data_IF_684435408236
#
_entry.id   IF_684435408236
#
_cell.length_a   1.000
_cell.length_b   1.000
_cell.length_c   1.000
_cell.angle_alpha   90.00
_cell.angle_beta   90.00
_cell.angle_gamma   90.00
#
_symmetry.space_group_name_H-M   'P 1'
#
loop_
_entity.id
_entity.type
_entity.pdbx_description
1 polymer ?
#
# COMPACT_ATOMS: atom_id res chain seq x y z
N UNK A 1 -18.83 43.43 -0.09
CA UNK A 1 -19.87 42.96 -1.26
C UNK A 1 -20.50 44.21 -1.77
N UNK A 2 -20.20 44.32 -3.31
CA UNK A 2 -19.91 43.44 -4.50
C UNK A 2 -18.66 44.36 -5.24
N UNK A 3 -18.28 43.88 -6.35
CA UNK A 3 -18.14 42.40 -7.24
C UNK A 3 -17.18 42.39 -8.45
N UNK A 4 -16.60 41.24 -8.59
CA UNK A 4 -17.28 40.31 -9.91
C UNK A 4 -16.72 41.33 -11.14
N UNK A 5 -15.53 40.49 -11.55
CA UNK A 5 -14.80 40.52 -13.08
C UNK A 5 -15.90 39.54 -13.98
N UNK A 6 -16.08 40.38 -15.42
CA UNK A 6 -16.45 39.33 -16.19
C UNK A 6 -15.91 40.16 -17.66
N UNK A 7 -14.77 39.64 -18.67
CA UNK A 7 -14.81 39.05 -19.89
C UNK A 7 -15.47 39.97 -21.00
N UNK A 8 -14.35 39.74 -21.86
CA UNK A 8 -13.97 39.38 -23.07
C UNK A 8 -13.93 38.24 -23.99
N UNK A 9 -14.25 37.80 -24.49
CA UNK A 9 -14.29 36.29 -25.89
C UNK A 9 -13.82 37.02 -26.89
N UNK A 10 -13.01 36.87 -27.60
CA UNK A 10 -13.88 36.66 -29.55
C UNK A 10 -12.59 37.26 -30.56
N UNK A 11 -11.99 35.94 -30.95
CA UNK A 11 -10.90 35.55 -32.37
C UNK A 11 -10.20 34.75 -32.17
N UNK A 12 -10.53 34.13 -33.34
CA UNK A 12 -10.30 32.89 -33.88
C UNK A 12 -11.06 32.95 -34.53
N UNK A 13 -9.96 32.35 -36.60
CA UNK A 13 -8.47 31.19 -36.14
C UNK A 13 -7.86 31.46 -37.38
N UNK A 14 -6.26 30.44 -37.93
CA UNK A 14 -6.01 30.10 -38.71
C UNK A 14 -4.87 29.38 -37.83
N UNK A 15 -4.38 28.16 -37.96
CA UNK A 15 -4.95 27.31 -38.58
C UNK A 15 -3.84 25.64 -38.13
N UNK A 16 -4.36 24.41 -37.97
CA UNK A 16 -4.22 23.02 -37.40
C UNK A 16 -3.27 22.41 -38.03
N UNK A 17 -1.97 21.66 -37.82
CA UNK A 17 -1.46 21.05 -36.53
C UNK A 17 -0.52 19.87 -36.52
N UNK A 18 -0.31 18.99 -36.32
CA UNK A 18 -0.92 18.35 -34.71
C UNK A 18 0.12 18.71 -34.03
N UNK A 19 -0.24 18.50 -32.24
CA UNK A 19 0.38 18.71 -31.42
C UNK A 19 0.46 17.14 -31.54
N UNK A 20 1.02 16.08 -31.06
CA UNK A 20 1.00 14.76 -30.27
C UNK A 20 2.00 14.57 -29.50
N UNK A 21 1.89 16.10 -28.36
CA UNK A 21 2.92 15.85 -26.88
C UNK A 21 2.79 14.54 -26.18
N UNK A 22 3.22 13.66 -26.56
CA UNK A 22 2.72 12.24 -25.96
C UNK A 22 3.15 12.09 -24.64
N UNK A 23 2.68 11.58 -23.82
CA UNK A 23 2.83 11.90 -22.21
C UNK A 23 4.11 11.27 -22.41
N UNK A 24 4.99 11.84 -21.16
CA UNK A 24 6.56 11.60 -20.71
C UNK A 24 6.15 10.02 -19.94
N UNK A 25 6.49 9.19 -20.83
CA UNK A 25 6.73 7.69 -19.99
C UNK A 25 7.16 8.06 -18.43
N UNK A 26 6.34 7.89 -17.74
CA UNK A 26 6.73 7.54 -16.60
C UNK A 26 7.14 6.11 -16.53
N UNK A 27 8.22 5.58 -16.80
CA UNK A 27 8.61 4.02 -17.07
C UNK A 27 8.06 3.77 -15.50
N UNK A 28 7.49 2.66 -15.47
CA UNK A 28 6.41 1.49 -14.65
C UNK A 28 8.17 1.08 -13.81
N UNK A 29 8.84 1.71 -12.49
CA UNK A 29 9.33 0.88 -12.25
C UNK A 29 9.17 -0.40 -11.73
N UNK A 30 8.35 -1.22 -11.92
CA UNK A 30 7.73 -2.92 -11.81
C UNK A 30 8.25 -3.19 -12.70
N UNK A 31 8.20 -2.94 -13.84
CA UNK A 31 8.61 -3.69 -15.01
C UNK A 31 10.48 -4.05 -15.24
N UNK A 32 10.96 -3.18 -14.39
CA UNK A 32 12.28 -3.44 -14.55
C UNK A 32 12.81 -4.43 -13.79
N UNK A 33 12.25 -4.14 -12.63
CA UNK A 33 12.09 -5.85 -11.30
C UNK A 33 12.59 -6.86 -11.85
N UNK A 34 10.61 -6.94 -12.47
CA UNK A 34 10.81 -8.15 -13.26
C UNK A 34 11.33 -8.93 -14.12
N UNK A 35 11.86 -7.71 -14.86
CA UNK A 35 12.78 -8.04 -16.52
C UNK A 35 14.20 -8.27 -15.72
N UNK A 36 14.51 -7.76 -14.69
CA UNK A 36 16.12 -8.27 -13.99
C UNK A 36 16.10 -9.67 -13.43
N UNK A 37 15.01 -9.66 -12.25
CA UNK A 37 15.17 -11.17 -11.87
C UNK A 37 14.54 -12.24 -12.87
N UNK A 38 13.83 -12.08 -13.80
CA UNK A 38 13.33 -13.45 -14.27
C UNK A 38 14.13 -13.80 -15.76
N UNK A 39 14.97 -12.82 -15.76
CA UNK A 39 16.20 -13.16 -16.66
C UNK A 39 17.45 -14.16 -16.17
N UNK A 40 17.65 -14.06 -14.80
CA UNK A 40 18.40 -14.99 -13.76
C UNK A 40 17.80 -16.32 -14.06
N UNK A 41 16.78 -16.73 -13.88
CA UNK A 41 15.99 -17.83 -13.30
C UNK A 41 15.43 -18.52 -14.61
N UNK A 42 15.63 -19.45 -14.41
CA UNK A 42 14.36 -20.05 -15.54
C UNK A 42 13.23 -20.93 -14.44
N UNK A 43 12.07 -20.70 -15.15
CA UNK A 43 11.09 -20.66 -14.52
C UNK A 43 10.26 -21.77 -15.39
N UNK A 44 9.54 -22.99 -14.36
CA UNK A 44 9.11 -23.96 -14.86
C UNK A 44 7.27 -23.81 -14.40
N UNK A 45 6.66 -23.82 -15.75
CA UNK A 45 4.88 -23.74 -15.78
C UNK A 45 4.62 -24.66 -14.90
N UNK A 46 3.82 -24.93 -13.69
CA UNK A 46 3.46 -26.01 -13.01
C UNK A 46 2.49 -26.63 -13.75
N UNK A 47 1.44 -26.04 -14.24
CA UNK A 47 0.31 -26.88 -15.09
C UNK A 47 0.28 -26.85 -16.93
N UNK A 48 1.47 -26.40 -17.20
CA UNK A 48 2.10 -27.34 -18.53
C UNK A 48 3.07 -28.14 -18.68
N UNK A 49 3.81 -27.53 -17.69
CA UNK A 49 5.07 -28.19 -17.51
C UNK A 49 6.27 -27.76 -18.74
N UNK A 50 6.06 -26.56 -19.28
CA UNK A 50 6.59 -26.23 -19.97
C UNK A 50 7.74 -25.06 -19.58
N UNK A 51 9.18 -24.89 -19.93
CA UNK A 51 10.08 -24.13 -19.41
C UNK A 51 10.88 -23.84 -19.97
N UNK A 52 10.96 -22.13 -19.51
CA UNK A 52 11.37 -20.80 -20.12
C UNK A 52 12.68 -20.70 -20.32
N UNK A 53 13.07 -20.65 -21.68
CA UNK A 53 14.10 -20.19 -22.33
C UNK A 53 15.36 -19.51 -21.12
N UNK A 54 15.38 -19.07 -20.04
CA UNK A 54 16.06 -18.90 -18.90
C UNK A 54 17.23 -19.25 -18.36
N UNK A 55 18.39 -18.12 -17.99
CA UNK A 55 19.59 -19.44 -17.99
C UNK A 55 19.76 -19.97 -16.39
N UNK A 56 18.52 -19.95 -15.73
CA UNK A 56 18.95 -20.56 -14.30
C UNK A 56 18.32 -21.76 -13.81
N UNK A 57 18.76 -21.80 -12.91
CA UNK A 57 17.96 -23.64 -12.13
C UNK A 57 16.73 -23.52 -12.20
N UNK A 58 16.05 -24.82 -12.59
CA UNK A 58 14.54 -24.67 -12.18
C UNK A 58 14.12 -24.97 -10.85
N UNK A 59 13.10 -23.24 -11.28
CA UNK A 59 11.98 -23.40 -9.91
C UNK A 59 10.78 -24.13 -10.26
N UNK A 60 10.61 -25.06 -9.03
CA UNK A 60 9.38 -25.48 -8.89
C UNK A 60 8.28 -25.38 -8.05
N UNK A 61 8.54 -24.83 -6.79
CA UNK A 61 7.93 -23.86 -6.14
C UNK A 61 7.50 -22.76 -5.14
N UNK A 62 6.95 -22.27 -5.47
CA UNK A 62 6.24 -20.71 -5.06
C UNK A 62 7.30 -20.39 -3.89
N UNK A 63 7.65 -21.39 -3.03
CA UNK A 63 8.79 -20.95 -1.56
C UNK A 63 9.98 -21.16 -2.63
N UNK A 64 10.46 -21.49 -3.35
CA UNK A 64 11.79 -21.67 -3.82
C UNK A 64 12.04 -20.56 -4.83
N UNK A 65 10.81 -19.75 -5.52
CA UNK A 65 11.02 -18.61 -6.26
C UNK A 65 10.92 -17.42 -4.91
N UNK A 66 9.85 -17.22 -4.12
CA UNK A 66 10.01 -16.12 -3.06
C UNK A 66 11.64 -16.44 -2.62
N UNK A 67 12.62 -17.46 -2.06
CA UNK A 67 13.92 -17.35 -1.56
C UNK A 67 14.68 -16.98 -2.33
N UNK A 68 15.29 -17.34 -3.84
CA UNK A 68 15.37 -16.74 -5.05
C UNK A 68 15.49 -15.38 -5.08
N UNK A 69 14.08 -14.75 -4.85
CA UNK A 69 13.74 -13.56 -5.24
C UNK A 69 14.41 -13.00 -4.31
N UNK A 70 13.99 -12.81 -2.75
CA UNK A 70 14.38 -12.27 -1.67
C UNK A 70 15.53 -11.82 -1.68
N UNK A 71 16.74 -13.23 -2.05
CA UNK A 71 18.00 -13.06 -2.07
C UNK A 71 18.45 -12.29 -3.00
N UNK A 72 17.99 -12.07 -4.50
CA UNK A 72 18.02 -11.46 -5.22
C UNK A 72 17.86 -9.60 -4.87
N UNK A 73 16.60 -9.55 -4.42
CA UNK A 73 16.55 -7.94 -3.93
C UNK A 73 17.47 -8.09 -2.72
N UNK A 74 18.44 -8.14 -2.00
CA UNK A 74 18.69 -8.46 -0.87
C UNK A 74 20.60 -7.86 -1.69
N UNK A 75 20.48 -8.81 -2.25
CA UNK A 75 22.04 -8.57 -2.88
C UNK A 75 22.22 -8.08 -4.00
N UNK A 76 21.75 -8.15 -5.36
CA UNK A 76 21.89 -7.76 -6.54
C UNK A 76 21.51 -5.99 -6.55
N UNK A 77 19.81 -6.40 -6.58
CA UNK A 77 18.94 -5.12 -7.38
C UNK A 77 19.27 -3.97 -6.58
N UNK A 78 20.08 -3.68 -5.02
CA UNK A 78 20.37 -2.63 -4.55
C UNK A 78 21.17 -1.72 -5.21
N UNK A 79 22.34 -2.69 -5.97
CA UNK A 79 23.77 -2.16 -6.36
C UNK A 79 23.34 -1.97 -7.94
N UNK A 80 22.37 -2.66 -8.29
CA UNK A 80 22.42 -2.64 -9.52
C UNK A 80 22.10 -1.51 -10.83
N UNK A 81 22.69 -1.05 -11.80
CA UNK A 81 22.36 0.36 -12.21
C UNK A 81 21.41 0.51 -13.00
N UNK A 82 20.37 1.30 -12.64
CA UNK A 82 18.98 1.64 -13.72
C UNK A 82 19.27 2.36 -14.70
N UNK A 83 18.74 1.82 -15.84
CA UNK A 83 18.88 1.96 -17.05
C UNK A 83 18.17 3.54 -17.38
N UNK A 84 16.93 4.02 -16.50
CA UNK A 84 16.77 4.93 -16.35
C UNK A 84 17.17 6.22 -15.62
N UNK A 85 17.37 5.84 -14.51
CA UNK A 85 17.92 6.99 -13.28
C UNK A 85 19.56 7.16 -13.47
N UNK A 86 20.26 5.94 -14.63
CA UNK A 86 21.88 6.34 -14.56
C UNK A 86 22.46 5.92 -13.18
N UNK A 87 21.09 5.23 -11.55
CA UNK A 87 21.99 5.13 -10.71
C UNK A 87 21.27 4.11 -10.03
N UNK A 88 22.14 3.20 -9.35
CA UNK A 88 21.88 1.90 -8.26
C UNK A 88 20.48 2.57 -7.26
N UNK A 89 19.57 1.91 -6.77
CA UNK A 89 18.73 2.07 -5.88
C UNK A 89 19.47 2.70 -4.25
N UNK A 90 20.38 1.62 -4.16
CA UNK A 90 21.39 2.16 -2.56
C UNK A 90 22.03 3.29 -2.83
N UNK A 91 22.53 3.54 -4.02
CA UNK A 91 23.24 5.45 -4.43
C UNK A 91 22.57 5.95 -4.43
N UNK A 92 20.90 5.90 -4.76
CA UNK A 92 19.91 7.35 -4.88
C UNK A 92 19.10 6.97 -3.50
N UNK A 93 18.89 6.09 -3.24
CA UNK A 93 18.85 5.86 -1.41
C UNK A 93 19.33 6.78 -0.20
N UNK A 94 20.68 6.51 -0.23
CA UNK A 94 21.75 7.05 0.40
C UNK A 94 21.90 8.60 -0.01
N UNK A 95 21.68 9.06 -1.28
CA UNK A 95 21.69 10.47 -1.13
C UNK A 95 20.74 11.08 -0.99
N UNK A 96 19.66 10.62 -1.25
CA UNK A 96 18.24 11.11 -0.51
C UNK A 96 18.08 11.32 0.78
N UNK A 97 18.70 10.58 1.42
CA UNK A 97 19.03 10.42 3.28
C UNK A 97 19.65 10.71 3.81
N UNK A 98 20.65 11.97 3.53
CA UNK A 98 21.90 12.49 4.48
C UNK A 98 21.44 13.48 5.09
N UNK A 99 20.25 13.96 4.64
CA UNK A 99 19.43 15.03 5.39
C UNK A 99 18.23 14.83 5.91
N UNK A 100 18.02 13.57 6.39
CA UNK A 100 17.13 13.01 6.72
C UNK A 100 17.43 12.11 7.65
N UNK A 101 16.11 11.98 8.92
CA UNK A 101 16.52 11.58 10.40
C UNK A 101 15.47 10.47 10.00
N UNK A 102 15.30 8.81 10.25
CA UNK A 102 13.94 8.01 10.69
C UNK A 102 13.36 8.86 11.84
N UNK A 103 11.77 8.87 11.75
CA UNK A 103 11.07 9.31 12.92
C UNK A 103 10.80 7.90 13.29
N UNK A 104 11.38 7.19 14.12
CA UNK A 104 11.00 6.38 15.54
C UNK A 104 9.63 6.64 16.33
N UNK A 105 8.77 6.00 15.53
CA UNK A 105 7.45 6.03 16.21
C UNK A 105 7.50 5.09 17.50
N UNK A 106 6.57 5.48 18.60
CA UNK A 106 6.43 4.45 19.50
C UNK A 106 6.00 2.92 19.32
N UNK A 107 6.42 2.19 20.37
CA UNK A 107 5.50 0.86 20.02
C UNK A 107 4.31 1.33 20.27
N UNK A 108 3.27 1.97 20.93
CA UNK A 108 1.65 2.28 21.26
C UNK A 108 1.64 2.25 19.85
N UNK A 109 2.34 3.48 19.40
CA UNK A 109 1.89 3.95 17.33
C UNK A 109 1.93 3.20 16.73
N UNK A 110 3.11 2.37 16.73
CA UNK A 110 2.90 1.17 16.05
C UNK A 110 1.73 -0.20 15.95
N UNK A 111 1.75 -0.26 17.31
CA UNK A 111 0.60 -0.89 17.75
C UNK A 111 -0.59 -0.85 16.81
N UNK A 112 -0.89 0.90 17.46
CA UNK A 112 -2.26 1.39 17.11
C UNK A 112 -2.30 1.44 15.35
N UNK A 113 -1.71 1.22 14.74
CA UNK A 113 -1.33 1.66 13.39
C UNK A 113 -1.57 -0.29 12.61
N UNK A 114 -1.54 -1.25 13.30
CA UNK A 114 -1.79 -2.67 12.99
C UNK A 114 -3.28 -3.03 13.71
N UNK A 115 -4.28 -2.15 13.93
CA UNK A 115 -5.31 -2.10 14.63
C UNK A 115 -6.29 -2.84 13.43
N UNK A 116 -7.32 -3.70 13.88
CA UNK A 116 -8.32 -3.84 12.85
C UNK A 116 -9.70 -3.17 13.26
N UNK A 117 -10.18 -2.54 12.12
CA UNK A 117 -11.86 -2.23 12.66
C UNK A 117 -13.17 -3.08 11.59
N UNK A 118 -13.59 -3.02 12.20
CA UNK A 118 -15.06 -3.85 12.25
C UNK A 118 -16.55 -3.09 12.88
N UNK A 119 -17.27 -3.15 11.17
CA UNK A 119 -18.65 -2.79 12.00
C UNK A 119 -19.52 -4.09 12.31
N UNK A 120 -20.25 -3.49 13.60
CA UNK A 120 -20.98 -4.96 14.20
C UNK A 120 -22.80 -4.00 14.55
N UNK A 121 -23.56 -4.70 14.82
CA UNK A 121 -24.42 -4.44 15.46
C UNK A 121 -24.86 -5.10 16.61
N UNK A 122 -25.28 -4.21 17.22
CA UNK A 122 -25.30 -4.27 18.97
C UNK A 122 -26.95 -4.93 19.14
N UNK A 123 -26.68 -6.56 19.71
CA UNK A 123 -28.08 -7.09 19.85
C UNK A 123 -28.32 -6.77 21.01
N UNK A 124 -29.78 -7.22 20.91
CA UNK A 124 -31.02 -6.88 22.03
C UNK A 124 -30.58 -6.90 23.46
N UNK A 125 -29.81 -8.22 23.71
CA UNK A 125 -29.13 -8.43 24.83
C UNK A 125 -27.73 -7.16 25.28
N UNK A 126 -27.53 -5.97 24.68
CA UNK A 126 -26.26 -5.22 24.01
C UNK A 126 -24.94 -6.26 24.48
N UNK A 127 -25.02 -7.47 23.20
CA UNK A 127 -23.80 -8.13 23.31
C UNK A 127 -23.37 -7.67 21.61
N UNK A 128 -22.05 -7.60 20.80
CA UNK A 128 -21.55 -7.82 20.34
C UNK A 128 -20.46 -9.07 19.65
N UNK A 129 -20.85 -9.77 18.52
CA UNK A 129 -19.77 -10.87 18.29
C UNK A 129 -18.85 -10.48 17.55
N UNK A 130 -17.49 -11.19 17.84
CA UNK A 130 -15.79 -10.73 17.20
C UNK A 130 -15.40 -11.75 17.48
N UNK A 131 -14.86 -12.59 16.44
CA UNK A 131 -14.51 -13.77 15.74
C UNK A 131 -14.12 -14.62 16.73
N UNK A 132 -15.41 -15.12 17.00
CA UNK A 132 -16.76 -16.47 17.84
C UNK A 132 -16.48 -16.30 18.86
N UNK A 133 -15.62 -15.03 19.85
CA UNK A 133 -16.21 -14.12 20.85
C UNK A 133 -17.24 -13.34 20.96
N UNK A 134 -17.84 -13.22 22.06
CA UNK A 134 -19.09 -12.24 22.34
C UNK A 134 -18.72 -11.47 24.00
N UNK A 135 -18.73 -10.01 23.41
CA UNK A 135 -18.71 -8.62 24.26
C UNK A 135 -19.91 -7.97 24.47
N UNK A 136 -19.89 -7.51 25.94
CA UNK A 136 -20.48 -7.03 26.59
C UNK A 136 -20.28 -5.51 26.17
N UNK A 137 -21.37 -5.01 26.23
CA UNK A 137 -21.63 -3.29 25.36
C UNK A 137 -22.59 -2.59 26.20
N UNK A 138 -22.44 -1.52 25.83
CA UNK A 138 -23.58 -0.34 27.03
C UNK A 138 -24.64 -0.97 26.49
N UNK A 139 -25.51 -0.93 27.18
CA UNK A 139 -27.13 -0.83 26.90
C UNK A 139 -27.71 0.25 25.63
N UNK A 140 -26.93 1.45 26.00
CA UNK A 140 -27.66 2.27 25.08
C UNK A 140 -27.40 2.37 23.46
N UNK A 141 -26.60 1.58 23.43
CA UNK A 141 -26.24 0.93 21.79
C UNK A 141 -26.63 -0.23 21.31
N UNK A 142 -27.90 -0.65 22.00
CA UNK A 142 -28.56 -2.06 21.21
C UNK A 142 -29.47 -1.21 20.18
N UNK A 143 -29.18 -2.43 19.38
CA UNK A 143 -29.58 -1.96 17.60
C UNK A 143 -28.75 -1.16 17.31
N UNK A 144 -27.77 -0.29 17.06
CA UNK A 144 -27.24 0.86 16.76
C UNK A 144 -25.86 -0.17 15.88
N UNK A 145 -25.01 0.26 15.05
CA UNK A 145 -24.69 0.01 14.33
C UNK A 145 -23.12 0.58 15.42
N UNK A 146 -22.02 -0.33 15.65
CA UNK A 146 -20.75 0.12 16.09
C UNK A 146 -19.50 -0.36 15.40
N UNK A 147 -18.57 0.67 15.59
CA UNK A 147 -16.84 0.02 15.26
C UNK A 147 -16.02 -0.18 16.52
N UNK A 148 -15.64 -1.38 15.83
CA UNK A 148 -15.04 -2.30 17.23
C UNK A 148 -13.77 -2.03 16.48
N UNK A 149 -12.59 -1.36 17.19
CA UNK A 149 -11.06 -1.78 16.93
C UNK A 149 -10.50 -2.43 17.70
N UNK A 150 -9.34 -3.30 17.46
CA UNK A 150 -9.06 -4.40 18.11
C UNK A 150 -7.99 -4.96 17.43
N UNK A 151 -6.78 -5.31 18.05
CA UNK A 151 -5.83 -6.13 17.89
C UNK A 151 -6.56 -8.16 17.14
N UNK A 152 -5.92 -7.98 16.10
CA UNK A 152 -6.54 -9.16 15.18
C UNK A 152 -5.57 -10.14 16.21
N UNK A 153 -4.83 -10.26 16.39
CA UNK A 153 -3.59 -11.30 17.63
C UNK A 153 -3.59 -11.59 19.18
N UNK A 154 -5.08 -10.21 19.31
CA UNK A 154 -5.04 -10.29 21.12
C UNK A 154 -6.62 -9.92 21.46
N UNK A 155 -7.56 -10.51 21.32
CA UNK A 155 -8.87 -11.04 21.61
C UNK A 155 -9.16 -10.13 23.19
N UNK A 156 -7.76 -10.57 23.95
CA UNK A 156 -8.18 -10.45 25.52
C UNK A 156 -8.32 -8.70 25.50
N UNK A 157 -7.11 -8.01 25.01
CA UNK A 157 -7.09 -6.57 25.19
C UNK A 157 -8.15 -5.47 25.21
N UNK A 158 -7.64 -4.48 25.04
CA UNK A 158 -9.01 -3.37 24.66
C UNK A 158 -9.55 -3.59 23.57
N UNK A 159 -10.86 -3.65 23.88
CA UNK A 159 -11.57 -3.42 22.11
C UNK A 159 -12.51 -2.30 22.46
N UNK A 160 -11.94 -0.99 21.45
CA UNK A 160 -12.46 0.26 21.40
C UNK A 160 -13.73 0.18 20.64
N UNK A 161 -14.98 0.83 21.18
CA UNK A 161 -16.23 0.62 20.59
C UNK A 161 -16.18 1.94 20.39
N UNK A 162 -16.70 2.65 19.08
CA UNK A 162 -17.48 3.50 18.83
C UNK A 162 -18.49 3.65 17.99
N UNK A 163 -19.63 4.40 18.40
CA UNK A 163 -20.88 4.67 17.66
C UNK A 163 -20.49 5.46 16.74
N UNK A 164 -21.38 4.34 15.67
CA UNK A 164 -20.27 5.08 14.05
C UNK A 164 -20.90 6.66 13.28
N UNK A 165 -20.30 7.58 13.96
CA UNK A 165 -20.27 9.02 13.96
C UNK A 165 -18.63 9.18 13.45
N UNK A 166 -18.18 8.93 12.64
CA UNK A 166 -16.45 9.60 12.51
C UNK A 166 -16.35 9.91 13.07
N UNK A 167 -14.75 9.34 14.14
CA UNK A 167 -14.32 10.39 14.98
C UNK A 167 -13.22 11.24 13.70
N UNK A 168 -13.48 12.29 13.77
CA UNK A 168 -12.45 13.13 12.97
C UNK A 168 -11.12 13.49 13.59
N UNK A 169 -9.87 12.64 13.08
CA UNK A 169 -8.49 13.20 13.77
C UNK A 169 -8.17 14.20 14.15
N UNK A 170 -8.47 15.09 14.99
CA UNK A 170 -8.02 16.06 15.14
C UNK A 170 -8.11 17.08 15.99
N UNK A 171 -8.16 17.16 17.54
CA UNK A 171 -8.14 18.08 18.19
C UNK A 171 -7.90 18.27 19.97
N UNK A 172 -5.87 18.03 20.08
CA UNK A 172 -5.53 18.30 21.55
C UNK A 172 -6.17 19.56 21.87
N UNK A 173 -5.88 19.37 22.73
CA UNK A 173 -5.87 20.91 23.73
C UNK A 173 -4.43 21.47 23.75
#
# INVERSE_FOLDING_TARGET
>A
MPGNWHVRFGGRPHGKGPHTGAPRRVADPTNTVSSQFLTEITVVDTQTGVMDDGVGGIVTTLEELNGLFSSWVEMVYPHTVHSTTGQSPLARWDAGWVTRRPERKTREEIAEAFRWSTIRTVTKSATVSLQSNTYQVDPLLIGKKVELVYDPFDLTGLITVSAGNGVQPGSRC
#
